data_IF_432195000347
#
_entry.id   IF_432195000347
#
_cell.length_a   1.000
_cell.length_b   1.000
_cell.length_c   1.000
_cell.angle_alpha   90.00
_cell.angle_beta   90.00
_cell.angle_gamma   90.00
#
_symmetry.space_group_name_H-M   'P 1'
#
loop_
_entity.id
_entity.type
_entity.pdbx_description
1 polymer ?
#
# COMPACT_ATOMS: atom_id res chain seq x y z
N UNK A 1 38.31 -16.48 6.39
CA UNK A 1 37.33 -15.71 7.39
C UNK A 1 35.80 -16.35 7.33
N UNK A 2 35.59 -16.49 8.66
CA UNK A 2 33.82 -16.77 9.11
C UNK A 2 33.06 -15.61 8.34
N UNK A 3 32.04 -16.00 7.13
CA UNK A 3 31.55 -14.72 6.94
C UNK A 3 30.11 -14.00 7.98
N UNK A 4 30.45 -12.84 7.76
CA UNK A 4 28.89 -12.94 9.21
C UNK A 4 27.82 -13.03 8.41
N UNK A 5 27.38 -13.64 8.86
CA UNK A 5 25.70 -13.99 8.65
C UNK A 5 25.14 -13.22 9.84
N UNK A 6 24.15 -12.58 9.27
CA UNK A 6 22.98 -11.33 10.01
C UNK A 6 21.60 -12.35 10.05
N UNK A 7 20.46 -12.62 11.43
CA UNK A 7 19.56 -12.91 11.42
C UNK A 7 18.11 -12.54 11.08
N UNK A 8 17.75 -13.08 9.65
CA UNK A 8 16.39 -12.52 9.51
C UNK A 8 15.00 -12.87 10.17
N UNK A 9 14.15 -12.12 10.28
CA UNK A 9 13.23 -12.51 11.32
C UNK A 9 11.87 -11.73 10.61
N UNK A 10 10.68 -12.69 11.06
CA UNK A 10 9.21 -11.88 10.55
C UNK A 10 8.93 -11.40 11.76
N UNK A 11 8.62 -10.03 12.09
CA UNK A 11 8.05 -9.61 13.33
C UNK A 11 6.40 -9.75 12.80
N UNK A 12 5.41 -10.33 13.74
CA UNK A 12 3.90 -10.45 12.86
C UNK A 12 3.30 -10.14 14.08
N UNK A 13 2.22 -8.83 13.77
CA UNK A 13 1.02 -7.87 14.27
C UNK A 13 -0.23 -8.42 14.22
N UNK A 14 -1.22 -7.89 14.98
CA UNK A 14 -2.46 -8.08 14.90
C UNK A 14 -3.41 -6.76 14.51
N UNK A 15 -3.47 -6.38 13.88
CA UNK A 15 -4.11 -4.48 13.66
C UNK A 15 -5.03 -4.77 14.13
N UNK A 16 -6.06 -5.33 14.36
CA UNK A 16 -7.29 -5.44 15.25
C UNK A 16 -7.00 -5.64 16.74
N UNK A 17 -6.06 -5.62 17.41
CA UNK A 17 -5.21 -6.27 18.90
C UNK A 17 -6.31 -7.35 19.66
N UNK A 18 -7.00 -8.31 18.90
CA UNK A 18 -7.81 -9.38 19.08
C UNK A 18 -9.38 -9.30 18.96
N UNK A 19 -9.69 -8.06 17.97
CA UNK A 19 -11.16 -7.09 18.37
C UNK A 19 -11.41 -8.34 16.96
N UNK A 20 -10.67 -8.25 15.72
CA UNK A 20 -11.21 -9.74 14.91
C UNK A 20 -11.79 -10.73 15.08
N UNK A 21 -10.84 -11.49 15.83
CA UNK A 21 -11.32 -12.94 16.63
C UNK A 21 -12.70 -12.56 17.51
N UNK A 22 -12.67 -11.45 17.87
CA UNK A 22 -14.15 -11.89 19.19
C UNK A 22 -15.13 -11.34 18.37
N UNK A 23 -15.47 -10.20 17.33
CA UNK A 23 -16.68 -9.46 16.38
C UNK A 23 -16.47 -10.66 15.69
N UNK A 24 -16.13 -11.36 14.54
CA UNK A 24 -15.84 -12.38 13.69
C UNK A 24 -16.72 -13.25 13.61
N UNK A 25 -16.65 -13.68 15.01
CA UNK A 25 -17.21 -15.41 14.99
C UNK A 25 -18.93 -14.85 15.17
N UNK A 26 -19.12 -13.80 15.64
CA UNK A 26 -20.36 -13.07 16.37
C UNK A 26 -21.02 -12.39 14.58
N UNK A 27 -20.14 -11.97 14.03
CA UNK A 27 -20.70 -11.26 12.85
C UNK A 27 -20.76 -11.63 11.48
N UNK A 28 -19.37 -12.67 11.34
CA UNK A 28 -18.89 -13.19 10.12
C UNK A 28 -19.50 -14.61 9.89
N UNK A 29 -19.36 -15.07 10.63
CA UNK A 29 -20.09 -16.77 10.59
C UNK A 29 -18.72 -17.48 10.60
N UNK A 30 -17.37 -17.01 10.64
CA UNK A 30 -15.92 -17.16 10.37
C UNK A 30 -15.79 -16.52 11.11
N UNK A 31 -14.56 -17.07 11.87
CA UNK A 31 -13.77 -16.46 12.35
C UNK A 31 -12.54 -15.82 11.56
N UNK A 32 -12.20 -14.57 11.87
CA UNK A 32 -10.44 -13.81 11.04
C UNK A 32 -10.64 -13.94 12.60
N UNK A 33 -9.02 -14.63 12.67
CA UNK A 33 -8.25 -14.58 13.87
C UNK A 33 -7.45 -13.02 14.22
N UNK A 34 -7.29 -12.73 13.65
CA UNK A 34 -6.51 -11.00 13.32
C UNK A 34 -6.46 -10.72 11.76
N UNK A 35 -6.07 -9.14 11.96
CA UNK A 35 -5.49 -8.54 10.84
C UNK A 35 -4.07 -8.24 10.85
N UNK A 36 -3.58 -9.09 10.16
CA UNK A 36 -1.88 -9.50 9.95
C UNK A 36 -1.21 -8.35 9.35
N UNK A 37 -0.33 -8.15 9.83
CA UNK A 37 0.59 -6.86 9.51
C UNK A 37 2.17 -7.02 10.05
N UNK A 38 3.28 -7.43 8.71
CA UNK A 38 4.22 -8.03 8.64
C UNK A 38 5.43 -7.01 8.95
N UNK A 39 6.55 -6.89 9.26
CA UNK A 39 8.12 -6.56 9.11
C UNK A 39 9.27 -7.11 9.16
N UNK A 40 10.03 -7.07 8.10
CA UNK A 40 11.48 -7.99 8.24
C UNK A 40 12.01 -7.05 9.40
N UNK A 41 12.87 -8.29 10.15
CA UNK A 41 14.23 -7.91 10.91
C UNK A 41 15.30 -8.20 10.50
N UNK A 42 16.01 -7.17 10.07
CA UNK A 42 17.84 -7.83 9.65
C UNK A 42 18.21 -6.64 9.69
N UNK A 43 19.84 -6.57 10.24
CA UNK A 43 20.58 -5.47 10.66
C UNK A 43 20.25 -4.88 11.81
N UNK A 44 19.58 -5.06 12.83
CA UNK A 44 19.13 -4.36 13.95
C UNK A 44 18.27 -3.72 13.53
N UNK A 45 17.51 -3.13 12.49
CA UNK A 45 16.29 -2.64 12.42
C UNK A 45 14.73 -3.21 11.95
N UNK A 46 13.99 -3.06 11.41
CA UNK A 46 12.63 -3.52 11.29
C UNK A 46 12.14 -2.40 9.75
N UNK A 47 11.99 -3.70 8.89
CA UNK A 47 11.81 -2.71 7.30
C UNK A 47 10.10 -3.24 7.19
N UNK A 48 9.27 -2.54 6.75
CA UNK A 48 7.83 -2.72 6.85
C UNK A 48 7.35 -1.54 5.41
N UNK A 49 6.22 -1.68 4.83
CA UNK A 49 5.27 -0.87 3.94
C UNK A 49 3.88 -0.59 4.45
N UNK A 50 3.93 0.97 4.09
CA UNK A 50 2.52 1.63 4.72
C UNK A 50 2.53 2.70 3.37
N UNK A 51 2.99 3.88 4.19
CA UNK A 51 2.87 5.41 3.56
C UNK A 51 4.90 5.36 2.55
N UNK A 52 4.81 4.32 2.01
CA UNK A 52 6.26 4.16 1.85
C UNK A 52 6.83 2.63 1.80
N UNK A 53 8.04 2.52 1.73
CA UNK A 53 8.96 1.57 2.59
C UNK A 53 9.51 2.38 3.60
N UNK A 54 9.00 1.72 4.82
CA UNK A 54 9.74 2.55 6.24
C UNK A 54 10.86 1.54 6.97
N UNK A 55 11.47 2.21 8.12
CA UNK A 55 12.36 1.41 8.70
C UNK A 55 12.18 2.00 10.19
N UNK A 56 12.36 1.26 11.37
CA UNK A 56 12.15 1.54 12.58
C UNK A 56 13.13 0.62 13.42
N UNK A 57 12.93 1.01 14.78
CA UNK A 57 13.66 0.29 15.60
C UNK A 57 12.87 -1.12 16.11
N UNK A 58 13.19 -2.70 16.24
CA UNK A 58 12.47 -3.59 16.45
C UNK A 58 11.43 -3.80 17.12
N UNK A 59 10.46 -3.69 17.60
CA UNK A 59 9.56 -4.29 18.74
C UNK A 59 9.23 -2.37 19.07
N UNK A 60 9.59 -1.26 18.22
CA UNK A 60 9.58 -0.30 18.43
C UNK A 60 8.96 0.75 17.65
N UNK A 61 8.78 -0.14 16.39
CA UNK A 61 7.73 0.78 15.27
C UNK A 61 6.09 0.71 16.11
N UNK A 62 5.69 2.10 15.11
CA UNK A 62 4.12 1.99 15.62
C UNK A 62 3.33 1.18 16.19
N UNK A 63 3.68 0.10 15.35
CA UNK A 63 2.63 -1.17 15.57
C UNK A 63 2.94 -2.06 17.00
N UNK A 64 4.09 -1.68 17.56
CA UNK A 64 4.29 -1.68 19.03
C UNK A 64 5.46 -3.13 19.31
N UNK A 65 4.54 -4.27 20.50
CA UNK A 65 5.19 -5.34 20.32
C UNK A 65 4.79 -5.94 19.45
N UNK A 66 5.11 -7.13 18.77
CA UNK A 66 5.06 -8.36 17.78
C UNK A 66 3.89 -9.31 18.63
N UNK A 67 2.57 -10.08 17.84
CA UNK A 67 2.10 -11.15 18.60
C UNK A 67 2.79 -12.14 18.56
N UNK A 68 3.68 -12.58 16.98
CA UNK A 68 4.45 -13.48 16.68
C UNK A 68 5.69 -12.81 15.88
N UNK A 69 7.09 -13.83 16.50
CA UNK A 69 7.80 -13.55 15.83
C UNK A 69 8.83 -15.02 15.07
N UNK A 70 8.80 -14.97 14.01
CA UNK A 70 9.15 -16.03 12.86
C UNK A 70 10.58 -15.81 12.45
N UNK A 71 11.38 -16.56 12.74
CA UNK A 71 12.86 -17.15 12.27
C UNK A 71 12.65 -17.12 10.65
N UNK A 72 13.43 -16.71 9.88
CA UNK A 72 13.52 -16.32 8.53
C UNK A 72 14.82 -17.30 8.57
N UNK A 73 15.80 -17.19 8.97
CA UNK A 73 16.97 -17.90 8.91
C UNK A 73 18.01 -16.84 9.06
N UNK A 74 19.56 -16.91 7.91
CA UNK A 74 20.49 -16.29 8.24
C UNK A 74 20.97 -15.67 7.01
N UNK A 75 20.76 -14.57 6.69
CA UNK A 75 21.10 -13.76 5.43
C UNK A 75 23.10 -13.01 5.10
N UNK A 76 23.49 -13.46 4.09
CA UNK A 76 24.90 -13.09 4.06
C UNK A 76 25.27 -11.80 3.33
N UNK A 77 24.03 -11.40 2.84
CA UNK A 77 23.80 -10.01 2.03
C UNK A 77 24.24 -8.69 2.66
N UNK A 78 25.07 -7.77 2.20
CA UNK A 78 25.51 -6.96 3.11
C UNK A 78 24.03 -6.04 3.36
N UNK A 79 24.21 -5.25 4.07
CA UNK A 79 23.24 -3.95 4.34
C UNK A 79 22.90 -3.21 3.21
N UNK A 80 23.78 -2.38 2.98
CA UNK A 80 24.07 -1.59 1.71
C UNK A 80 23.38 -2.09 0.48
N UNK A 81 23.83 -3.85 0.28
CA UNK A 81 23.29 -4.09 -0.99
C UNK A 81 21.24 -4.29 -0.90
N UNK A 82 21.31 -4.64 0.70
CA UNK A 82 19.81 -4.57 0.95
C UNK A 82 18.93 -3.29 0.29
N UNK A 83 20.05 -2.37 1.04
CA UNK A 83 19.53 -0.61 1.08
C UNK A 83 19.63 -0.40 -0.55
N UNK A 84 20.15 -1.04 -1.32
CA UNK A 84 19.89 -0.76 -2.90
C UNK A 84 18.86 -1.34 -3.16
N UNK A 85 18.51 -2.86 -2.68
CA UNK A 85 17.46 -3.33 -3.50
C UNK A 85 15.88 -2.66 -3.03
N UNK A 86 16.17 -2.16 -1.58
CA UNK A 86 15.18 -1.32 -1.07
C UNK A 86 14.91 -0.18 -2.29
N UNK A 87 15.74 0.59 -2.42
CA UNK A 87 15.64 1.62 -3.68
C UNK A 87 15.45 1.11 -4.92
N UNK A 88 15.73 -0.18 -5.35
CA UNK A 88 15.54 -0.18 -6.83
C UNK A 88 13.57 -0.81 -6.40
N UNK A 89 13.50 -1.27 -5.22
CA UNK A 89 12.04 -1.38 -5.71
C UNK A 89 10.95 -0.21 -4.57
N UNK A 90 11.87 0.71 -4.33
CA UNK A 90 10.72 1.74 -3.77
C UNK A 90 9.73 2.12 -4.63
N UNK A 91 9.97 2.58 -6.14
CA UNK A 91 9.10 3.16 -6.90
C UNK A 91 7.40 1.89 -7.00
N UNK A 92 7.81 0.63 -6.81
CA UNK A 92 6.39 -0.23 -6.47
C UNK A 92 5.73 -0.03 -5.21
N UNK A 93 6.62 0.44 -4.03
CA UNK A 93 6.29 0.54 -2.89
C UNK A 93 6.00 1.85 -2.46
N UNK A 94 5.22 2.45 -2.67
CA UNK A 94 4.53 4.06 -2.37
C UNK A 94 3.72 4.37 -1.97
N UNK A 95 3.32 5.46 -1.04
CA UNK A 95 1.94 5.77 -0.78
C UNK A 95 0.31 4.91 -1.55
N UNK A 96 0.72 5.82 -3.06
CA UNK A 96 -0.35 5.37 -4.00
C UNK A 96 0.06 4.23 -4.34
N UNK A 97 0.55 3.17 -4.53
CA UNK A 97 0.30 2.01 -4.98
C UNK A 97 0.33 0.96 -3.68
N UNK A 98 0.54 1.64 -2.31
CA UNK A 98 -0.46 0.48 -1.23
C UNK A 98 -2.15 0.12 -1.57
N UNK A 99 -2.30 -1.25 -1.41
CA UNK A 99 -3.61 -1.03 -1.36
C UNK A 99 -3.66 -2.64 -0.42
N UNK A 100 -4.63 -2.71 0.72
CA UNK A 100 -4.82 -3.50 1.70
C UNK A 100 -4.94 -5.26 1.06
N UNK A 101 -5.54 -5.10 0.47
CA UNK A 101 -6.31 -6.86 -0.31
C UNK A 101 -5.26 -6.97 -1.21
N UNK A 102 -3.88 -6.28 -1.91
CA UNK A 102 -3.29 -6.87 -3.21
C UNK A 102 -2.16 -6.37 -3.32
N UNK A 103 -1.58 -5.54 -1.86
CA UNK A 103 -0.04 -4.82 -2.56
C UNK A 103 -0.08 -4.12 -1.00
N UNK A 104 0.38 -5.06 -0.14
CA UNK A 104 0.41 -4.62 1.44
C UNK A 104 1.70 -4.70 2.09
N UNK A 105 1.82 -4.45 3.40
CA UNK A 105 2.55 -4.48 4.38
C UNK A 105 3.63 -6.38 4.27
N UNK A 106 2.68 -7.51 3.55
CA UNK A 106 2.97 -8.65 3.71
C UNK A 106 3.61 -9.39 2.34
N UNK A 107 2.84 -8.50 1.13
CA UNK A 107 3.60 -8.71 0.21
C UNK A 107 4.81 -7.90 0.17
N UNK A 108 4.88 -7.07 0.60
CA UNK A 108 6.40 -6.56 0.82
C UNK A 108 7.49 -7.10 1.48
N UNK A 109 7.11 -7.78 2.79
CA UNK A 109 8.03 -8.36 4.04
C UNK A 109 7.94 -9.64 3.22
N UNK A 110 7.12 -10.08 1.97
CA UNK A 110 7.97 -11.64 1.07
C UNK A 110 8.67 -11.31 0.10
N UNK A 111 8.64 -10.23 -0.13
CA UNK A 111 10.13 -10.06 -1.64
C UNK A 111 10.77 -9.78 -0.83
N UNK A 112 11.02 -8.70 0.05
CA UNK A 112 12.58 -8.85 1.01
C UNK A 112 12.74 -10.18 1.64
N UNK A 113 12.53 -10.72 2.33
CA UNK A 113 12.32 -12.12 2.72
C UNK A 113 12.66 -13.08 2.06
N UNK A 114 12.68 -12.86 0.15
CA UNK A 114 13.25 -13.80 -0.37
C UNK A 114 14.26 -13.16 -1.00
N UNK A 115 14.35 -11.92 -0.62
CA UNK A 115 15.69 -11.43 -1.42
C UNK A 115 16.80 -11.54 -0.33
N UNK A 116 16.70 -11.35 1.00
CA UNK A 116 17.61 -11.93 1.94
C UNK A 116 18.27 -13.34 2.17
N UNK A 117 16.36 -14.00 2.34
CA UNK A 117 16.93 -15.35 2.98
C UNK A 117 16.75 -16.41 2.25
N UNK A 118 15.42 -16.49 1.23
CA UNK A 118 15.25 -17.24 -0.05
C UNK A 118 13.97 -17.72 1.14
N UNK A 119 13.72 -17.23 2.01
CA UNK A 119 12.62 -17.23 3.07
C UNK A 119 11.05 -16.90 2.44
N UNK A 120 10.05 -17.73 3.10
CA UNK A 120 8.58 -16.86 2.39
C UNK A 120 8.02 -16.34 3.82
N UNK A 121 7.11 -15.59 3.34
CA UNK A 121 6.11 -15.50 4.10
C UNK A 121 5.43 -16.25 4.26
N UNK A 122 4.11 -16.33 6.03
CA UNK A 122 3.39 -17.80 6.06
C UNK A 122 2.07 -17.59 4.91
N UNK A 123 1.98 -18.70 4.32
CA UNK A 123 0.57 -18.70 3.53
C UNK A 123 -0.67 -18.11 4.31
N UNK A 124 -1.16 -18.26 4.86
CA UNK A 124 -2.08 -17.90 6.13
C UNK A 124 -2.06 -16.58 6.37
N UNK A 125 -0.84 -15.76 6.40
CA UNK A 125 -0.86 -14.21 6.20
C UNK A 125 -1.17 -14.00 4.95
N UNK A 126 -0.49 -14.03 3.71
CA UNK A 126 -0.46 -13.62 2.42
C UNK A 126 -1.99 -14.19 1.37
N UNK A 127 -3.14 -15.41 1.96
CA UNK A 127 -3.91 -15.91 1.57
C UNK A 127 -5.33 -15.07 2.40
N UNK A 128 -5.11 -14.17 3.82
CA UNK A 128 -6.07 -13.52 4.34
C UNK A 128 -7.00 -12.71 3.53
N UNK A 129 -6.31 -11.72 2.51
CA UNK A 129 -7.59 -10.94 2.29
C UNK A 129 -8.00 -11.69 0.92
N UNK A 130 -7.70 -12.89 -0.04
CA UNK A 130 -8.62 -13.84 -0.46
C UNK A 130 -9.68 -14.39 0.33
N UNK A 131 -9.05 -14.79 1.53
CA UNK A 131 -9.96 -16.12 2.70
C UNK A 131 -11.00 -14.74 2.61
N UNK A 132 -10.79 -13.50 2.88
CA UNK A 132 -12.15 -11.92 3.51
C UNK A 132 -12.87 -12.07 2.32
N UNK A 133 -12.08 -11.92 1.21
CA UNK A 133 -12.79 -11.65 -0.30
C UNK A 133 -14.16 -12.80 -0.44
N UNK A 134 -13.48 -13.66 -0.43
CA UNK A 134 -14.41 -14.95 -0.76
C UNK A 134 -15.13 -15.26 0.13
N UNK A 135 -15.41 -14.51 1.38
CA UNK A 135 -16.50 -14.61 2.55
C UNK A 135 -17.82 -14.21 2.13
N UNK A 136 -18.80 -14.81 2.36
CA UNK A 136 -20.26 -13.84 2.29
C UNK A 136 -20.51 -12.43 2.93
N UNK A 137 -19.46 -12.57 4.14
CA UNK A 137 -19.41 -10.38 4.52
C UNK A 137 -18.32 -9.75 4.30
N UNK A 138 -17.37 -9.96 2.80
CA UNK A 138 -15.87 -9.74 2.52
C UNK A 138 -16.80 -8.49 1.51
N UNK A 139 -17.69 -8.31 0.92
CA UNK A 139 -18.42 -7.08 0.34
C UNK A 139 -19.06 -6.36 1.59
N UNK A 140 -19.38 -6.43 2.81
CA UNK A 140 -20.41 -5.90 3.75
C UNK A 140 -19.31 -5.34 4.60
N UNK A 141 -17.73 -5.63 4.67
CA UNK A 141 -16.81 -5.00 5.64
C UNK A 141 -15.85 -4.32 4.63
N UNK A 142 -16.22 -4.23 3.30
CA UNK A 142 -15.09 -3.42 2.65
C UNK A 142 -15.22 -1.53 2.79
N UNK A 143 -15.95 -1.13 3.27
CA UNK A 143 -15.95 0.05 3.58
C UNK A 143 -14.80 0.35 5.21
N UNK A 144 -14.68 -0.80 5.49
CA UNK A 144 -14.14 -1.38 6.96
C UNK A 144 -12.26 -0.89 6.54
N UNK A 145 -12.56 -2.01 5.60
CA UNK A 145 -11.32 -2.47 4.37
C UNK A 145 -10.68 -1.03 3.92
N UNK A 146 -11.42 0.07 3.46
CA UNK A 146 -11.08 0.93 2.88
C UNK A 146 -10.37 2.32 3.82
N UNK A 147 -11.11 2.25 5.00
CA UNK A 147 -10.55 2.93 6.33
C UNK A 147 -9.70 2.93 6.76
N UNK A 148 -8.87 1.62 6.91
CA UNK A 148 -7.83 0.74 7.68
C UNK A 148 -6.66 0.86 6.41
N UNK A 149 -7.21 0.62 4.79
CA UNK A 149 -6.19 0.82 3.92
C UNK A 149 -5.97 2.94 3.63
N UNK A 150 -6.85 3.11 4.20
CA UNK A 150 -6.42 4.90 4.08
C UNK A 150 -5.59 5.13 5.64
N UNK A 151 -5.66 4.78 6.42
CA UNK A 151 -4.74 5.10 7.41
C UNK A 151 -3.44 4.21 7.06
N UNK A 152 -3.22 3.35 6.87
CA UNK A 152 -1.59 2.46 6.27
C UNK A 152 -1.13 3.09 5.53
N UNK A 153 -1.81 3.83 4.47
CA UNK A 153 -1.68 4.92 2.84
C UNK A 153 -0.62 5.76 3.86
N UNK A 154 -1.58 6.39 5.09
CA UNK A 154 -0.92 7.57 5.59
C UNK A 154 0.37 7.24 6.47
N UNK A 155 0.70 6.23 6.60
CA UNK A 155 1.70 5.90 7.44
C UNK A 155 1.14 5.91 8.83
N UNK A 156 -0.10 5.47 8.83
CA UNK A 156 -0.48 6.06 10.82
C UNK A 156 -0.73 4.43 10.98
N UNK A 157 -0.94 4.02 11.95
CA UNK A 157 -1.47 3.15 12.69
C UNK A 157 -2.78 3.10 12.70
N UNK A 158 -3.54 1.93 12.50
CA UNK A 158 -5.33 1.50 12.60
C UNK A 158 -5.83 1.59 14.39
N UNK A 159 -5.87 2.83 14.67
CA UNK A 159 -6.97 2.74 16.27
C UNK A 159 -8.26 1.44 15.66
N UNK A 160 -8.22 0.94 16.84
CA UNK A 160 -9.36 -0.06 17.12
C UNK A 160 -10.28 0.49 16.86
N UNK A 161 -11.56 0.66 16.42
CA UNK A 161 -12.73 1.54 16.23
C UNK A 161 -13.32 2.11 17.80
N UNK A 162 -13.41 3.44 18.16
CA UNK A 162 -13.72 3.73 19.09
C UNK A 162 -15.29 3.64 19.15
N UNK A 163 -15.43 2.47 19.88
CA UNK A 163 -17.18 3.31 20.08
C UNK A 163 -16.93 4.96 21.34
N UNK A 164 -17.27 5.69 20.04
CA UNK A 164 -17.85 7.03 21.05
C UNK A 164 -19.40 7.00 21.32
N UNK A 165 -19.27 7.03 22.63
CA UNK A 165 -20.65 7.21 23.44
C UNK A 165 -20.76 8.68 23.15
N UNK A 166 -21.53 9.28 22.44
CA UNK A 166 -22.25 10.52 22.17
C UNK A 166 -21.29 11.81 23.62
N UNK A 167 -20.80 12.62 23.12
CA UNK A 167 -20.31 13.82 24.19
C UNK A 167 -21.71 14.10 25.07
N UNK A 168 -21.70 14.43 26.03
CA UNK A 168 -23.21 14.47 26.71
C UNK A 168 -23.14 16.39 26.41
N UNK A 169 -24.51 17.00 26.03
CA UNK A 169 -24.34 17.74 25.84
C UNK A 169 -24.44 18.64 26.58
N UNK A 170 -23.13 19.87 26.67
CA UNK A 170 -22.48 21.06 27.47
C UNK A 170 -23.70 21.67 27.43
N UNK A 171 -24.40 21.83 28.90
CA UNK A 171 -25.43 23.32 29.13
C UNK A 171 -24.90 23.93 29.18
N UNK A 172 -25.53 24.77 27.75
CA UNK A 172 -25.25 26.38 27.32
C UNK A 172 -25.74 27.50 28.67
N UNK A 173 -25.11 27.71 29.05
CA UNK A 173 -24.79 28.94 30.10
C UNK A 173 -25.55 30.24 29.35
N UNK A 174 -26.71 30.66 29.53
CA UNK A 174 -27.78 31.57 28.72
C UNK A 174 -26.72 33.54 29.33
N UNK A 175 -25.85 34.09 28.71
CA UNK A 175 -25.74 35.43 28.66
C UNK A 175 -26.44 36.34 27.86
N UNK A 176 -27.56 37.22 27.95
CA UNK A 176 -28.17 38.04 27.07
C UNK A 176 -27.43 39.04 26.75
N UNK A 177 -27.39 40.16 25.57
CA UNK A 177 -26.36 40.70 25.10
C UNK A 177 -27.27 42.19 25.72
N UNK A 178 -27.01 43.33 26.25
CA UNK A 178 -26.99 44.90 25.70
C UNK A 178 -26.96 45.50 24.36
N UNK A 179 -28.07 46.35 24.06
CA UNK A 179 -27.76 47.00 22.51
C UNK A 179 -26.56 47.92 22.41
N UNK A 180 -25.89 49.04 22.00
CA UNK A 180 -25.03 49.83 22.31
C UNK A 180 -26.07 51.41 21.63
N UNK A 181 -25.10 52.65 22.22
CA UNK A 181 -25.21 53.64 21.60
C UNK A 181 -24.29 54.60 21.81
N UNK A 182 -23.49 55.04 20.64
CA UNK A 182 -22.85 56.14 20.31
C UNK A 182 -22.08 56.54 20.84
N UNK A 183 -20.81 57.00 20.00
CA UNK A 183 -19.73 57.97 19.21
C UNK A 183 -19.04 58.38 20.38
N UNK A 184 -17.67 59.17 19.42
CA UNK A 184 -16.24 59.64 19.56
C UNK A 184 -15.13 59.06 20.44
N UNK A 185 -14.16 59.11 19.64
CA UNK A 185 -12.81 59.35 19.76
C UNK A 185 -12.58 60.22 19.61
N UNK A 186 -11.75 61.76 20.53
CA UNK A 186 -11.05 62.64 20.18
C UNK A 186 -10.12 62.87 20.62
N UNK A 187 -8.87 62.41 20.41
CA UNK A 187 -7.26 63.28 20.35
C UNK A 187 -6.57 63.28 21.68
N UNK A 188 -5.30 63.45 20.92
CA UNK A 188 -4.11 63.95 21.88
C UNK A 188 -3.86 63.76 23.27
N UNK A 189 -2.15 63.32 23.35
CA UNK A 189 -1.27 64.03 24.25
C UNK A 189 -1.03 62.99 25.49
N UNK A 190 -0.31 62.19 26.07
CA UNK A 190 1.29 63.25 26.33
C UNK A 190 1.20 63.16 27.65
N UNK A 191 2.61 62.75 28.48
CA UNK A 191 4.10 62.16 27.98
C UNK A 191 4.80 62.25 29.28
N UNK A 192 5.67 61.21 29.57
CA UNK A 192 7.10 61.25 29.94
C UNK A 192 8.31 60.65 29.84
N UNK A 193 9.58 61.17 30.15
CA UNK A 193 10.76 60.81 29.63
C UNK A 193 11.97 60.75 30.58
N UNK A 194 12.68 61.35 30.64
CA UNK A 194 13.67 60.62 29.35
C UNK A 194 14.97 58.94 29.85
N UNK A 195 16.12 58.94 29.44
CA UNK A 195 17.61 59.84 28.20
C UNK A 195 18.07 58.42 27.96
N UNK A 196 18.63 58.78 26.48
CA UNK A 196 20.29 58.68 26.43
C UNK A 196 21.04 57.55 26.10
N UNK A 197 22.00 57.20 25.47
CA UNK A 197 22.31 57.33 24.20
C UNK A 197 22.35 56.07 23.55
N UNK A 198 23.36 55.91 22.09
CA UNK A 198 24.13 56.40 21.56
C UNK A 198 23.75 56.02 20.11
N UNK A 199 24.51 56.98 19.11
CA UNK A 199 24.78 57.29 17.94
C UNK A 199 25.31 56.02 16.89
N UNK A 200 24.54 55.86 15.61
CA UNK A 200 25.57 55.60 14.22
C UNK A 200 24.61 55.31 13.39
N UNK A 201 24.74 56.66 12.17
CA UNK A 201 24.28 56.89 10.62
C UNK A 201 25.28 56.00 9.70
N UNK A 202 25.04 56.03 8.98
CA UNK A 202 23.66 55.49 8.15
C UNK A 202 23.66 55.80 6.75
N UNK A 203 23.03 55.82 5.62
CA UNK A 203 22.36 55.82 4.01
C UNK A 203 23.01 54.39 3.42
N UNK A 204 22.50 54.45 2.01
CA UNK A 204 21.87 55.18 1.23
C UNK A 204 21.02 54.13 0.20
N UNK A 205 20.09 54.50 -0.37
CA UNK A 205 18.55 54.26 -1.15
C UNK A 205 18.88 53.04 -2.15
N UNK A 206 17.93 52.07 -2.11
CA UNK A 206 16.58 52.19 -2.25
C UNK A 206 15.85 51.39 -3.24
N UNK A 207 14.61 52.00 -3.26
CA UNK A 207 13.39 51.12 -4.50
C UNK A 207 12.23 50.12 -3.88
N UNK A 208 11.36 50.77 -3.32
CA UNK A 208 9.50 49.71 -4.02
C UNK A 208 9.86 48.60 -3.91
N UNK A 209 9.24 47.67 -2.53
CA UNK A 209 7.59 47.09 -2.15
C UNK A 209 7.00 46.87 -3.27
N UNK A 210 6.52 45.61 -2.61
CA UNK A 210 6.15 44.36 -3.25
C UNK A 210 3.96 44.92 -3.04
N UNK A 211 3.29 44.01 -4.10
CA UNK A 211 2.02 43.96 -3.20
C UNK A 211 1.39 42.61 -4.16
N UNK A 212 0.43 42.03 -3.30
CA UNK A 212 0.42 40.43 -3.66
C UNK A 212 -1.20 39.70 -3.67
N UNK A 213 -1.29 38.42 -4.34
CA UNK A 213 -2.02 37.44 -4.27
C UNK A 213 -3.73 38.26 -4.72
N UNK A 214 -4.40 36.74 -5.48
CA UNK A 214 -5.52 36.90 -5.05
C UNK A 214 -6.05 35.72 -6.06
N UNK A 215 -6.69 34.68 -5.42
CA UNK A 215 -7.57 33.44 -6.14
C UNK A 215 -8.62 33.21 -6.99
N UNK A 216 -9.66 31.98 -7.42
CA UNK A 216 -9.98 31.42 -8.98
C UNK A 216 -11.19 31.73 -9.12
N UNK A 217 -11.22 31.49 -10.77
CA UNK A 217 -12.77 31.29 -10.57
C UNK A 217 -12.85 30.32 -12.58
N UNK A 218 -14.08 29.77 -12.68
CA UNK A 218 -14.52 28.91 -13.60
C UNK A 218 -15.50 28.71 -13.67
N UNK A 219 -16.78 28.11 -14.63
CA UNK A 219 -16.52 28.19 -15.81
C UNK A 219 -16.95 29.39 -16.97
N UNK A 220 -17.86 28.77 -18.17
CA UNK A 220 -19.18 28.20 -19.07
C UNK A 220 -19.41 26.82 -19.67
N UNK A 221 -20.13 26.28 -20.31
CA UNK A 221 -20.44 25.55 -21.67
C UNK A 221 -22.12 26.02 -22.20
N UNK A 222 -21.87 25.63 -23.21
CA UNK A 222 -23.59 25.41 -24.04
C UNK A 222 -23.13 25.37 -25.57
N UNK A 223 -24.11 23.89 -25.98
CA UNK A 223 -24.60 23.49 -27.24
C UNK A 223 -23.90 24.04 -28.89
N UNK A 224 -24.42 23.51 -29.89
CA UNK A 224 -25.70 22.52 -30.38
C UNK A 224 -25.58 21.16 -31.17
N UNK A 225 -26.81 20.93 -31.43
CA UNK A 225 -26.34 19.85 -32.53
C UNK A 225 -26.74 19.61 -33.93
N UNK A 226 -26.24 18.65 -34.68
CA UNK A 226 -27.29 18.18 -36.26
C UNK A 226 -26.56 16.98 -36.81
N UNK A 227 -27.79 16.52 -37.15
CA UNK A 227 -27.60 14.77 -38.01
C UNK A 227 -26.49 14.01 -38.43
N UNK A 228 -26.70 13.27 -38.21
CA UNK A 228 -27.04 11.67 -39.25
C UNK A 228 -25.75 11.09 -39.85
N UNK A 229 -25.71 10.19 -40.04
CA UNK A 229 -24.31 9.27 -40.58
C UNK A 229 -24.48 9.03 -42.59
N UNK A 230 -24.19 8.52 -43.23
CA UNK A 230 -23.36 7.30 -43.17
C UNK A 230 -22.10 7.27 -43.62
N UNK A 231 -20.83 5.99 -43.10
CA UNK A 231 -19.81 5.07 -43.81
C UNK A 231 -18.86 5.92 -44.49
N UNK A 232 -17.39 5.68 -43.85
CA UNK A 232 -16.70 5.66 -44.36
C UNK A 232 -15.64 4.91 -43.73
N UNK A 233 -14.96 3.29 -44.30
CA UNK A 233 -13.84 2.60 -43.33
C UNK A 233 -12.50 3.38 -43.52
N UNK A 234 -11.99 3.44 -42.43
CA UNK A 234 -9.97 3.34 -42.26
C UNK A 234 -10.03 2.63 -41.35
N UNK A 235 -9.11 1.53 -42.14
CA UNK A 235 -8.40 0.31 -41.58
C UNK A 235 -7.32 0.86 -41.01
N UNK A 236 -7.56 0.78 -39.54
CA UNK A 236 -6.23 1.31 -38.46
C UNK A 236 -5.43 -0.12 -38.43
N UNK A 237 -4.53 -0.27 -39.00
CA UNK A 237 -3.71 -1.26 -39.58
C UNK A 237 -3.32 -1.46 -37.59
N UNK A 238 -3.44 -2.59 -37.65
CA UNK A 238 -3.28 -3.19 -35.85
C UNK A 238 -1.80 -3.29 -35.58
N UNK A 239 -0.83 -3.71 -34.75
CA UNK A 239 0.06 -3.72 -34.59
C UNK A 239 0.21 -5.45 -34.41
N UNK A 240 1.10 -6.16 -35.49
CA UNK A 240 0.90 -7.45 -35.11
C UNK A 240 1.36 -8.46 -33.46
N UNK A 241 0.45 -9.09 -33.11
CA UNK A 241 0.52 -9.69 -31.72
C UNK A 241 1.76 -10.00 -31.31
N UNK A 242 2.09 -9.97 -29.45
CA UNK A 242 3.44 -10.27 -29.71
C UNK A 242 3.48 -12.15 -29.25
N UNK A 243 4.55 -12.75 -30.32
CA UNK A 243 4.87 -13.85 -30.65
C UNK A 243 5.13 -14.84 -29.20
N UNK A 244 5.51 -14.22 -28.27
CA UNK A 244 5.92 -15.01 -26.74
C UNK A 244 4.71 -14.71 -26.28
N UNK A 245 3.43 -13.68 -26.34
CA UNK A 245 2.24 -13.69 -25.46
C UNK A 245 1.51 -15.21 -26.16
N UNK A 246 1.44 -15.15 -27.04
CA UNK A 246 0.47 -16.02 -27.99
C UNK A 246 1.38 -17.58 -27.24
N UNK A 247 2.84 -17.82 -27.44
CA UNK A 247 3.37 -18.84 -27.18
C UNK A 247 3.12 -19.23 -25.50
N UNK A 248 3.16 -18.14 -24.95
CA UNK A 248 2.80 -18.61 -23.60
C UNK A 248 1.36 -18.78 -23.47
N UNK A 249 0.43 -18.42 -24.06
CA UNK A 249 -1.07 -18.56 -23.68
C UNK A 249 -1.25 -20.03 -24.37
N UNK A 250 -0.65 -20.28 -25.45
CA UNK A 250 -1.07 -21.75 -25.91
C UNK A 250 -0.26 -23.02 -25.27
N UNK A 251 0.34 -22.57 -24.38
CA UNK A 251 1.73 -23.52 -23.48
C UNK A 251 0.38 -23.30 -22.45
N UNK A 252 0.27 -22.26 -21.91
CA UNK A 252 -0.98 -22.27 -20.82
C UNK A 252 -1.96 -22.80 -20.33
N UNK A 253 -3.22 -22.76 -21.72
CA UNK A 253 -4.00 -23.88 -22.45
C UNK A 253 -3.92 -25.12 -22.50
N UNK A 254 -2.75 -25.69 -23.07
CA UNK A 254 -2.44 -27.00 -23.09
C UNK A 254 -2.18 -27.54 -21.44
N UNK A 255 -1.58 -26.51 -20.75
CA UNK A 255 -1.27 -27.55 -18.98
C UNK A 255 -2.78 -27.39 -18.30
N UNK A 256 -3.66 -26.29 -18.33
CA UNK A 256 -5.10 -26.41 -18.10
C UNK A 256 -5.57 -27.65 -18.64
N UNK A 257 -5.48 -28.21 -20.31
CA UNK A 257 -6.07 -29.41 -20.40
C UNK A 257 -5.40 -30.95 -20.32
N UNK A 258 -4.28 -30.81 -19.62
CA UNK A 258 -3.48 -31.73 -19.26
C UNK A 258 -3.82 -31.83 -17.71
N UNK A 259 -4.01 -30.79 -17.15
CA UNK A 259 -4.88 -30.62 -15.50
C UNK A 259 -6.10 -31.46 -15.54
N UNK A 260 -7.20 -31.11 -16.06
CA UNK A 260 -8.24 -31.42 -16.25
C UNK A 260 -8.59 -32.78 -16.50
N UNK A 261 -7.38 -33.24 -17.68
CA UNK A 261 -7.70 -34.49 -17.67
C UNK A 261 -6.72 -35.95 -16.80
N UNK A 262 -5.84 -35.66 -16.43
CA UNK A 262 -5.20 -36.03 -15.00
C UNK A 262 -6.22 -36.06 -13.87
N UNK A 263 -6.96 -34.91 -13.84
CA UNK A 263 -7.95 -34.81 -12.38
C UNK A 263 -9.20 -35.30 -12.63
N UNK A 264 -9.91 -35.74 -13.74
CA UNK A 264 -10.76 -36.77 -14.41
C UNK A 264 -10.33 -38.05 -14.53
N UNK A 265 -8.89 -38.64 -14.68
CA UNK A 265 -8.79 -39.77 -14.43
C UNK A 265 -8.62 -40.32 -12.84
N UNK A 266 -8.35 -39.63 -11.65
CA UNK A 266 -8.75 -39.89 -10.50
C UNK A 266 -7.72 -39.74 -9.94
N UNK A 267 -6.35 -40.22 -10.77
CA UNK A 267 -4.57 -40.65 -10.80
C UNK A 267 -3.91 -39.54 -9.90
N UNK A 268 -4.25 -38.84 -9.31
CA UNK A 268 -2.92 -37.89 -8.76
C UNK A 268 -3.94 -36.65 -7.70
N UNK A 269 -3.43 -35.83 -6.85
CA UNK A 269 -3.78 -35.09 -5.61
C UNK A 269 -3.83 -34.26 -6.65
N UNK A 270 -4.43 -32.72 -6.42
CA UNK A 270 -4.53 -31.32 -7.17
C UNK A 270 -2.81 -31.10 -7.25
N UNK A 271 -2.22 -30.67 -6.53
CA UNK A 271 -0.97 -30.39 -6.50
C UNK A 271 0.04 -31.14 -7.50
N UNK A 272 0.15 -32.51 -7.16
CA UNK A 272 0.47 -33.38 -7.90
C UNK A 272 0.26 -33.42 -9.24
N UNK A 273 -1.26 -33.52 -9.79
CA UNK A 273 -1.70 -33.22 -11.04
C UNK A 273 -1.10 -31.55 -11.31
N UNK A 274 -1.07 -31.11 -10.86
CA UNK A 274 -0.60 -29.64 -11.20
C UNK A 274 0.99 -29.65 -11.93
N UNK A 275 1.98 -30.28 -11.13
CA UNK A 275 2.95 -30.65 -11.63
C UNK A 275 2.88 -31.59 -12.56
N UNK A 276 2.69 -32.89 -12.14
CA UNK A 276 2.58 -33.58 -13.65
C UNK A 276 2.11 -33.25 -14.82
N UNK A 277 0.98 -32.09 -15.04
CA UNK A 277 0.17 -31.54 -16.02
C UNK A 277 1.74 -30.59 -16.86
N UNK A 278 2.32 -29.56 -16.09
CA UNK A 278 3.27 -29.05 -15.98
C UNK A 278 4.29 -29.26 -16.71
N UNK A 279 4.68 -30.89 -16.11
CA UNK A 279 6.10 -31.42 -16.16
C UNK A 279 5.84 -31.84 -18.01
N UNK A 280 4.55 -32.98 -18.18
CA UNK A 280 4.05 -33.36 -19.11
C UNK A 280 4.00 -32.41 -20.24
N UNK A 281 3.37 -30.99 -20.46
CA UNK A 281 3.92 -30.06 -21.43
C UNK A 281 5.18 -29.12 -21.74
N UNK A 282 6.20 -29.20 -20.97
CA UNK A 282 7.23 -28.37 -20.73
C UNK A 282 8.32 -29.87 -21.56
N UNK A 283 7.86 -30.99 -21.09
CA UNK A 283 8.80 -32.37 -21.89
C UNK A 283 8.00 -32.26 -23.62
N UNK A 284 6.96 -31.95 -23.51
CA UNK A 284 6.78 -31.92 -25.07
C UNK A 284 7.39 -30.67 -25.74
N UNK A 285 7.24 -29.47 -25.40
CA UNK A 285 7.94 -28.19 -25.82
C UNK A 285 9.31 -28.22 -25.53
N UNK A 286 9.98 -28.64 -25.05
CA UNK A 286 11.37 -28.85 -24.81
C UNK A 286 12.09 -29.98 -26.22
N UNK A 287 11.19 -31.07 -26.10
CA UNK A 287 11.85 -31.65 -27.26
C UNK A 287 11.10 -31.44 -29.11
N UNK A 288 10.00 -30.76 -28.79
CA UNK A 288 9.65 -29.97 -30.10
C UNK A 288 10.92 -29.01 -30.60
N UNK A 289 11.33 -27.82 -29.27
CA UNK A 289 12.09 -26.82 -29.82
C UNK A 289 13.39 -27.86 -30.55
N UNK A 290 14.05 -28.97 -29.78
CA UNK A 290 14.96 -29.82 -30.35
C UNK A 290 14.75 -29.79 -31.29
N UNK A 291 14.04 -30.65 -32.17
CA UNK A 291 13.34 -31.03 -33.25
C UNK A 291 13.77 -30.18 -34.48
N UNK A 292 12.47 -28.67 -33.67
CA UNK A 292 13.11 -27.04 -34.94
C UNK A 292 14.51 -26.91 -35.43
N UNK A 293 15.45 -27.16 -34.05
CA UNK A 293 16.68 -26.64 -34.13
C UNK A 293 17.53 -27.66 -35.08
N UNK A 294 17.49 -29.60 -35.23
CA UNK A 294 17.96 -29.84 -35.92
C UNK A 294 17.59 -29.81 -37.43
N UNK A 295 16.20 -29.37 -37.69
CA UNK A 295 16.00 -28.79 -38.83
C UNK A 295 16.71 -27.89 -39.70
N UNK A 296 17.13 -27.31 -39.22
CA UNK A 296 17.77 -25.76 -39.59
C UNK A 296 19.86 -26.05 -39.39
N UNK A 297 19.81 -26.84 -39.20
CA UNK A 297 21.37 -26.88 -39.47
C UNK A 297 22.17 -27.77 -40.42
#
# INVERSE_FOLDING_TARGET
MAEVGYPVKLHIYDLSQGMARELSATILGKAIEAIWHTGVVVYGCEYYFGGGIQHGQPGRTPYGTPVRVEDLGVTHVPREVFEDFLREIGPRYTPATYSLLSHNCNNFSNEAAQFLAGAKVPSYILELPNQVMNSPVGALILPMIQGLETSLRAGAVPQPPQIRSAPAPVATATMTPPSADDVEQRSTAAADKPDEETAGNGSDNGSTAVPPAVEPAAPPAAATQVSAAPAAAVETKAAPPDPLAEAKSRVQEEIKREFAAIMAAGAARPGEAAALATRRVMERHGLQRAAVSAQRG
#
